data_IF_514140963509
#
_entry.id   IF_514140963509
#
_cell.length_a   1.000
_cell.length_b   1.000
_cell.length_c   1.000
_cell.angle_alpha   90.00
_cell.angle_beta   90.00
_cell.angle_gamma   90.00
#
_symmetry.space_group_name_H-M   'P 1'
#
loop_
_entity.id
_entity.type
_entity.pdbx_description
1 polymer ?
#
# COMPACT_ATOMS: atom_id res chain seq x y z
N UNK A 1 -10.36 -20.16 23.46
CA UNK A 1 -10.23 -20.07 21.60
C UNK A 1 -10.31 -19.05 21.05
N UNK A 2 -9.40 -18.61 20.77
CA UNK A 2 -9.48 -17.09 20.51
C UNK A 2 -10.68 -16.61 19.17
N UNK A 3 -11.15 -15.99 18.82
CA UNK A 3 -12.02 -15.77 18.14
C UNK A 3 -11.16 -14.74 16.71
N UNK A 4 -11.12 -15.18 15.73
CA UNK A 4 -10.47 -13.86 14.95
C UNK A 4 -11.66 -12.92 14.99
N UNK A 5 -11.34 -11.29 15.63
CA UNK A 5 -12.66 -10.61 15.07
C UNK A 5 -12.05 -9.65 13.68
N UNK A 6 -13.25 -9.81 12.91
CA UNK A 6 -13.06 -9.30 11.40
C UNK A 6 -12.86 -7.85 11.80
N UNK A 7 -12.10 -6.87 10.74
CA UNK A 7 -12.20 -5.79 11.04
C UNK A 7 -13.21 -4.45 10.74
N UNK A 8 -13.49 -3.87 11.48
CA UNK A 8 -14.86 -2.99 11.05
C UNK A 8 -14.16 -2.14 10.02
N UNK A 9 -15.28 -1.53 9.58
CA UNK A 9 -15.45 -0.41 8.41
C UNK A 9 -13.97 0.23 8.42
N UNK A 10 -14.15 1.48 9.53
CA UNK A 10 -13.38 2.31 9.84
C UNK A 10 -11.53 1.83 10.13
N UNK A 11 -11.61 0.64 10.87
CA UNK A 11 -10.03 -0.01 10.44
C UNK A 11 -9.61 -0.30 8.53
N UNK A 12 -10.48 -0.81 7.83
CA UNK A 12 -10.48 -1.11 6.32
C UNK A 12 -9.92 0.18 5.82
N UNK A 13 -10.65 1.33 6.32
CA UNK A 13 -10.73 2.33 5.11
C UNK A 13 -9.38 2.92 5.49
N UNK A 14 -9.23 3.29 7.18
CA UNK A 14 -7.76 3.15 7.56
C UNK A 14 -6.30 2.45 7.03
N UNK A 15 -6.98 1.54 6.65
CA UNK A 15 -5.54 0.58 5.07
C UNK A 15 -5.43 1.52 4.65
N UNK A 16 -6.80 1.56 3.65
CA UNK A 16 -6.62 1.99 2.29
C UNK A 16 -6.57 3.66 2.36
N UNK A 17 -6.08 3.94 3.17
CA UNK A 17 -5.29 5.43 3.37
C UNK A 17 -3.80 5.36 3.32
N UNK A 18 -3.26 3.95 4.26
CA UNK A 18 -2.02 3.98 4.38
C UNK A 18 -1.66 3.66 3.30
N UNK A 19 -2.56 3.10 1.94
CA UNK A 19 -1.42 2.32 1.25
C UNK A 19 -1.74 4.11 -0.03
N UNK A 20 -2.77 4.52 0.18
CA UNK A 20 -2.53 6.08 -0.78
C UNK A 20 -1.74 6.91 -0.08
N UNK A 21 -0.85 6.86 1.24
CA UNK A 21 0.01 7.50 1.45
C UNK A 21 1.40 6.86 0.97
N UNK A 22 1.42 5.40 0.87
CA UNK A 22 2.51 4.58 0.05
C UNK A 22 3.18 5.26 -1.70
N UNK A 23 1.25 5.23 -2.30
CA UNK A 23 1.39 5.41 -3.20
C UNK A 23 1.86 6.77 -3.69
N UNK A 24 1.31 8.08 -3.02
CA UNK A 24 2.00 8.77 -3.09
C UNK A 24 3.54 9.27 -2.62
N UNK A 25 4.04 8.39 -1.71
CA UNK A 25 5.26 8.30 -1.51
C UNK A 25 6.12 7.54 -2.97
N UNK A 26 5.29 6.34 -3.96
CA UNK A 26 6.22 6.30 -4.64
C UNK A 26 6.00 7.81 -6.18
N UNK A 27 4.90 8.44 -5.91
CA UNK A 27 5.01 9.18 -6.77
C UNK A 27 5.55 10.16 -7.00
N UNK A 28 6.43 10.65 -5.75
CA UNK A 28 7.43 11.80 -5.30
C UNK A 28 8.64 11.45 -5.70
N UNK A 29 8.90 10.00 -5.31
CA UNK A 29 10.18 9.76 -6.55
C UNK A 29 10.19 9.32 -7.85
N UNK A 30 8.91 9.43 -8.06
CA UNK A 30 8.79 9.44 -9.76
C UNK A 30 8.74 10.67 -10.36
N UNK A 31 8.64 11.53 -9.59
CA UNK A 31 8.60 12.88 -9.98
C UNK A 31 10.35 13.46 -9.77
N UNK A 32 10.90 13.13 -8.83
CA UNK A 32 12.34 13.03 -9.02
C UNK A 32 13.09 12.54 -10.38
N UNK A 33 13.01 11.23 -10.43
CA UNK A 33 13.48 10.52 -10.99
C UNK A 33 13.66 11.41 -13.01
N UNK A 34 12.20 11.86 -12.71
CA UNK A 34 12.30 12.39 -14.51
C UNK A 34 12.88 13.86 -14.91
N UNK A 35 13.85 14.52 -13.58
CA UNK A 35 14.32 15.47 -13.50
C UNK A 35 15.70 14.92 -13.99
N UNK A 36 16.09 13.85 -13.82
CA UNK A 36 17.67 13.09 -13.33
C UNK A 36 17.86 12.53 -14.44
N UNK A 37 18.98 12.75 -15.61
CA UNK A 37 19.49 11.90 -16.77
C UNK A 37 19.63 10.41 -16.31
N UNK A 38 18.98 9.63 -17.00
CA UNK A 38 18.95 8.65 -17.23
C UNK A 38 20.09 7.77 -17.07
N UNK A 39 20.20 6.29 -16.32
CA UNK A 39 21.66 6.00 -16.06
C UNK A 39 22.60 6.29 -15.49
N UNK A 40 22.16 7.56 -14.86
CA UNK A 40 23.37 8.16 -13.81
C UNK A 40 23.14 7.74 -12.83
N UNK A 41 24.43 7.98 -12.11
CA UNK A 41 24.12 7.39 -10.55
C UNK A 41 23.16 7.80 -9.56
N UNK A 42 22.73 9.38 -9.84
CA UNK A 42 21.22 9.68 -9.12
C UNK A 42 20.24 9.25 -9.35
N UNK A 43 19.92 8.32 -11.04
CA UNK A 43 18.92 8.13 -11.47
C UNK A 43 18.75 6.20 -10.95
N UNK A 44 20.20 5.55 -10.39
CA UNK A 44 20.48 4.78 -9.61
C UNK A 44 19.94 4.36 -8.42
N UNK A 45 20.45 5.79 -7.42
CA UNK A 45 19.67 5.76 -6.26
C UNK A 45 18.27 5.99 -6.11
N UNK A 46 17.66 6.57 -7.25
CA UNK A 46 16.44 6.92 -6.98
C UNK A 46 15.81 5.89 -7.14
N UNK A 47 16.08 4.83 -8.35
CA UNK A 47 15.44 3.29 -8.39
C UNK A 47 15.77 2.42 -6.97
N UNK A 48 16.65 2.78 -6.73
CA UNK A 48 16.86 2.10 -5.03
C UNK A 48 15.54 2.49 -4.32
N UNK A 49 15.59 4.09 -3.83
CA UNK A 49 14.51 4.35 -3.09
C UNK A 49 13.14 3.65 -3.81
N UNK A 50 12.63 3.84 -5.11
CA UNK A 50 11.48 3.45 -5.64
C UNK A 50 11.41 1.95 -4.93
N UNK A 51 12.54 1.18 -5.41
CA UNK A 51 12.05 -0.59 -5.24
C UNK A 51 11.82 -0.19 -3.48
N UNK A 52 12.77 0.43 -2.50
CA UNK A 52 11.65 0.45 -1.56
C UNK A 52 10.49 0.75 -0.92
N UNK A 53 9.99 2.06 -1.41
CA UNK A 53 8.67 2.50 -1.59
C UNK A 53 7.78 0.95 -1.96
N UNK A 54 8.17 0.68 -2.78
CA UNK A 54 7.14 -0.49 -3.80
C UNK A 54 7.08 -1.17 -2.90
N UNK A 55 7.98 -1.68 -2.02
CA UNK A 55 7.76 -3.33 -1.29
C UNK A 55 7.32 -2.71 -0.39
N UNK A 56 7.22 -1.40 0.36
CA UNK A 56 6.16 -1.51 1.18
C UNK A 56 4.95 -0.95 1.36
N UNK A 57 5.03 -0.11 -0.41
CA UNK A 57 3.20 -0.33 -0.94
C UNK A 57 2.87 -1.85 -1.13
N UNK A 58 3.81 -2.28 -1.28
CA UNK A 58 3.10 -4.15 -1.88
C UNK A 58 2.74 -4.79 -0.53
N UNK A 59 3.20 -4.76 0.72
CA UNK A 59 3.22 -5.02 2.11
C UNK A 59 1.43 -4.61 2.47
N UNK A 60 1.57 -2.89 1.99
CA UNK A 60 0.56 -2.24 2.67
C UNK A 60 -0.92 -2.65 1.86
N UNK A 61 -0.58 -3.00 0.78
CA UNK A 61 -1.90 -2.87 -0.39
C UNK A 61 -2.41 -4.41 -0.04
N UNK A 62 -1.46 -5.64 0.11
CA UNK A 62 -1.58 -7.10 0.54
C UNK A 62 -2.70 -6.87 1.79
N UNK A 63 -2.20 -5.82 3.20
CA UNK A 63 -2.58 -5.87 4.43
C UNK A 63 -4.54 -5.12 4.14
N UNK A 64 -4.52 -4.21 3.49
CA UNK A 64 -5.67 -3.89 3.09
C UNK A 64 -6.65 -4.93 2.06
N UNK A 65 -6.13 -5.29 1.10
CA UNK A 65 -6.92 -6.09 0.69
C UNK A 65 -7.30 -7.36 1.20
N UNK A 66 -6.83 -8.29 2.37
CA UNK A 66 -7.00 -9.01 3.34
C UNK A 66 -8.05 -8.63 4.06
N UNK A 67 -7.52 -7.33 4.52
CA UNK A 67 -8.60 -6.69 5.77
C UNK A 67 -9.97 -6.74 4.61
N UNK A 68 -9.96 -5.77 3.76
CA UNK A 68 -11.46 -5.86 2.86
C UNK A 68 -12.44 -7.60 2.73
N UNK A 69 -11.59 -8.72 2.38
CA UNK A 69 -11.79 -9.46 2.15
C UNK A 69 -12.68 -9.98 3.78
N UNK A 70 -11.78 -10.19 4.49
CA UNK A 70 -12.60 -10.46 6.05
C UNK A 70 -13.59 -9.65 6.13
N UNK A 71 -13.67 -8.33 5.85
CA UNK A 71 -14.96 -7.45 6.21
C UNK A 71 -15.99 -7.89 6.19
N UNK A 72 -15.78 -8.04 4.16
CA UNK A 72 -17.14 -8.73 3.61
C UNK A 72 -17.55 -9.94 4.34
N UNK A 73 -16.28 -11.06 4.73
CA UNK A 73 -16.81 -12.68 5.33
C UNK A 73 -17.65 -12.51 6.49
N UNK A 74 -17.70 -11.05 6.93
CA UNK A 74 -18.30 -10.91 8.47
C UNK A 74 -19.20 -10.64 8.43
N UNK A 75 -19.96 -10.09 7.02
CA UNK A 75 -21.04 -9.50 6.84
C UNK A 75 -22.42 -10.28 7.01
N UNK A 76 -23.50 -10.53 7.61
CA UNK A 76 -24.39 -11.19 7.07
C UNK A 76 -25.13 -11.59 5.84
N UNK A 77 -25.42 -12.95 5.49
CA UNK A 77 -25.83 -12.86 4.23
C UNK A 77 -26.88 -12.68 3.82
N UNK A 78 -27.43 -11.68 3.08
CA UNK A 78 -28.53 -10.77 2.62
C UNK A 78 -29.33 -12.48 1.86
N UNK A 79 -30.16 -12.62 2.74
CA UNK A 79 -31.36 -13.57 1.67
C UNK A 79 -32.78 -13.16 0.96
#
# INVERSE_FOLDING_TARGET
MATKTAPNLETVEGLIGEVEEWYERVRRVREKMKGVKRESDPYQDLLSELWVELFWLKIKADVAAEAIDEYHESLPDDE
#
